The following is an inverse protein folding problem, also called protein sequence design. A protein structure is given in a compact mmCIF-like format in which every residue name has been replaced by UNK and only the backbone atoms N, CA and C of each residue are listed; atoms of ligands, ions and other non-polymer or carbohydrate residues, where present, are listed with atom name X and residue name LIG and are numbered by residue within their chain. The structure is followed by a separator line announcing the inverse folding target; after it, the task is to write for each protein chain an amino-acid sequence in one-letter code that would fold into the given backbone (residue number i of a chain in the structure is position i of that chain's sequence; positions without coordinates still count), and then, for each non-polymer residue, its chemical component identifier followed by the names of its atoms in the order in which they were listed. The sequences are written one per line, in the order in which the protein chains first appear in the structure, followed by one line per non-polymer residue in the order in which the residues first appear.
data_IF_485754407636
#
_entry.id   IF_485754407636
#
_cell.length_a   1.000
_cell.length_b   1.000
_cell.length_c   1.000
_cell.angle_alpha   90.00
_cell.angle_beta   90.00
_cell.angle_gamma   90.00
#
_symmetry.space_group_name_H-M   'P 1'
#
loop_
_entity.id
_entity.type
_entity.pdbx_description
1 polymer ?
#
# COMPACT_ATOMS: atom_id res chain seq x y z
N UNK A 1 2.30 -10.00 -9.49
CA UNK A 1 1.03 -9.53 -7.99
C UNK A 1 -0.04 -10.26 -8.03
N UNK A 2 -0.78 -10.19 -9.05
CA UNK A 2 -2.48 -10.66 -9.14
C UNK A 2 -2.81 -11.87 -9.12
N UNK A 3 -2.05 -12.55 -10.11
CA UNK A 3 -2.01 -14.31 -10.48
C UNK A 3 -1.48 -14.85 -9.27
N UNK A 4 -0.57 -14.04 -7.60
CA UNK A 4 -0.47 -14.37 -6.80
C UNK A 4 -1.42 -15.09 -5.53
N UNK A 5 -2.30 -13.66 -5.98
CA UNK A 5 -3.30 -13.60 -5.31
C UNK A 5 -4.44 -15.25 -4.79
N UNK A 6 -4.54 -15.32 -5.85
CA UNK A 6 -5.82 -16.52 -5.83
C UNK A 6 -4.92 -17.84 -5.51
N UNK A 7 -3.69 -17.93 -5.89
CA UNK A 7 -2.64 -19.48 -5.21
C UNK A 7 -2.73 -18.81 -3.50
N UNK A 8 -2.58 -17.80 -3.08
CA UNK A 8 -2.26 -17.73 -1.24
C UNK A 8 -3.82 -17.51 -0.78
N UNK A 9 -4.47 -17.36 -1.27
CA UNK A 9 -5.96 -17.26 -1.20
C UNK A 9 -6.59 -18.63 -1.05
N UNK A 10 -6.18 -19.76 -2.40
CA UNK A 10 -6.75 -20.76 -2.05
C UNK A 10 -5.56 -21.69 -0.85
N UNK A 11 -4.43 -21.49 -0.80
CA UNK A 11 -3.66 -21.86 0.23
C UNK A 11 -4.08 -21.93 1.75
N UNK A 12 -4.52 -20.56 1.84
CA UNK A 12 -5.00 -20.42 3.46
C UNK A 12 -6.23 -20.94 3.62
N UNK A 13 -7.22 -21.07 2.39
CA UNK A 13 -8.49 -22.08 2.34
C UNK A 13 -7.95 -23.38 3.10
N UNK A 14 -7.13 -23.95 1.87
CA UNK A 14 -7.26 -25.50 1.92
C UNK A 14 -6.51 -25.87 3.36
N UNK A 15 -5.43 -24.84 4.42
CA UNK A 15 -4.56 -25.02 5.35
C UNK A 15 -5.34 -23.97 6.24
N UNK A 16 -6.80 -24.15 6.48
CA UNK A 16 -6.94 -23.28 7.50
C UNK A 16 -6.53 -23.30 9.19
N UNK A 17 -6.47 -24.75 9.51
CA UNK A 17 -5.76 -24.74 10.90
C UNK A 17 -4.61 -24.34 10.77
N UNK A 18 -3.50 -24.11 9.93
CA UNK A 18 -2.55 -23.63 9.55
C UNK A 18 -1.77 -22.03 9.26
N UNK A 19 -3.02 -21.42 9.09
CA UNK A 19 -3.10 -20.56 8.56
C UNK A 19 -2.12 -19.36 8.66
N UNK A 20 -1.81 -19.41 10.23
CA UNK A 20 -0.82 -18.35 10.64
C UNK A 20 0.53 -19.06 10.70
N UNK A 21 0.65 -20.40 9.97
CA UNK A 21 2.25 -21.00 10.22
C UNK A 21 2.28 -20.63 8.50
N UNK A 22 0.98 -20.35 7.56
CA UNK A 22 1.67 -20.20 6.33
C UNK A 22 2.28 -18.80 6.01
N UNK A 23 1.06 -18.16 7.32
CA UNK A 23 1.36 -16.45 6.69
C UNK A 23 3.14 -16.09 7.22
N UNK A 24 3.10 -16.55 8.76
CA UNK A 24 4.81 -16.53 8.69
C UNK A 24 5.45 -17.43 7.90
N UNK A 25 5.51 -18.49 7.53
CA UNK A 25 5.92 -18.96 6.05
C UNK A 25 6.47 -17.95 5.17
N UNK A 26 5.40 -17.39 4.82
CA UNK A 26 5.65 -16.37 3.68
C UNK A 26 6.04 -15.18 4.05
N UNK A 27 6.28 -15.22 5.42
CA UNK A 27 6.88 -13.85 6.00
C UNK A 27 8.14 -13.76 5.66
N UNK A 28 8.67 -15.38 5.88
CA UNK A 28 10.31 -15.10 6.02
C UNK A 28 10.78 -16.02 4.86
N UNK A 29 9.48 -16.31 3.79
CA UNK A 29 10.41 -15.97 2.71
C UNK A 29 10.72 -14.56 2.09
N UNK A 30 9.53 -14.02 2.08
CA UNK A 30 9.85 -12.83 1.74
C UNK A 30 11.41 -12.01 2.62
N UNK A 31 11.33 -12.02 4.11
CA UNK A 31 12.47 -11.49 3.90
C UNK A 31 13.72 -11.62 3.51
N UNK A 32 13.94 -13.31 3.51
CA UNK A 32 15.07 -14.32 3.61
C UNK A 32 15.36 -14.17 1.66
N UNK A 33 14.12 -13.76 0.85
CA UNK A 33 14.33 -13.76 -0.01
C UNK A 33 15.45 -11.95 -0.59
N UNK A 34 14.78 -10.75 0.39
CA UNK A 34 15.44 -9.81 0.37
C UNK A 34 16.96 -9.88 0.83
N UNK A 35 17.40 -10.80 2.24
CA UNK A 35 18.79 -10.98 2.54
C UNK A 35 19.77 -12.01 1.38
N UNK A 36 19.00 -12.83 0.83
CA UNK A 36 19.83 -13.21 -0.12
C UNK A 36 19.68 -12.97 -1.41
N UNK A 37 19.26 -11.90 -2.10
CA UNK A 37 19.17 -11.40 -3.66
C UNK A 37 20.71 -10.53 -3.27
N UNK A 38 21.15 -9.87 -2.52
CA UNK A 38 22.45 -9.41 -2.66
C UNK A 38 23.76 -10.54 -2.37
N UNK A 39 23.50 -11.21 -2.02
CA UNK A 39 24.71 -12.32 -1.99
C UNK A 39 24.76 -12.82 -3.77
N UNK A 40 23.67 -12.68 -3.83
CA UNK A 40 24.15 -13.09 -6.07
C UNK A 40 23.94 -12.45 -6.80
N UNK A 41 23.57 -11.23 -6.67
CA UNK A 41 23.03 -10.29 -7.37
C UNK A 41 24.02 -8.84 -7.08
N UNK A 42 24.68 -8.02 -7.76
CA UNK A 42 25.23 -6.98 -7.36
C UNK A 42 24.17 -5.73 -7.97
N UNK A 43 24.77 -4.65 -7.31
CA UNK A 43 24.05 -2.98 -7.72
C UNK A 43 22.74 -3.24 -8.17
N UNK A 44 22.49 -2.34 -9.52
CA UNK A 44 20.79 -2.10 -9.43
C UNK A 44 20.46 -3.63 -9.80
N UNK A 45 20.80 -4.57 -10.38
CA UNK A 45 19.62 -5.81 -10.47
C UNK A 45 19.59 -6.64 -9.24
N UNK A 46 20.27 -6.36 -7.85
CA UNK A 46 19.71 -6.91 -6.73
C UNK A 46 18.96 -5.97 -6.27
N UNK A 47 18.57 -4.42 -6.22
CA UNK A 47 17.85 -3.69 -5.97
C UNK A 47 16.21 -4.11 -6.70
N UNK A 48 16.33 -4.33 -8.30
CA UNK A 48 15.33 -4.66 -8.42
C UNK A 48 14.69 -6.35 -8.39
N UNK A 49 15.50 -6.91 -8.25
CA UNK A 49 15.52 -8.56 -7.54
C UNK A 49 14.57 -8.52 -6.86
N UNK A 50 14.98 -7.60 -5.35
CA UNK A 50 14.92 -7.61 -4.13
C UNK A 50 13.11 -6.88 -3.83
N UNK A 51 13.12 -5.94 -5.09
CA UNK A 51 11.66 -4.97 -5.27
C UNK A 51 10.62 -6.34 -6.09
N UNK A 52 11.04 -7.48 -6.27
CA UNK A 52 9.86 -8.20 -7.13
C UNK A 52 8.68 -9.08 -6.15
N UNK A 53 8.12 -9.77 -6.53
CA UNK A 53 6.95 -10.54 -5.24
C UNK A 53 7.81 -11.12 -4.62
N UNK A 54 8.51 -12.07 -4.56
CA UNK A 54 9.00 -12.37 -3.57
C UNK A 54 9.93 -11.62 -2.34
N UNK A 55 10.15 -10.63 -2.61
CA UNK A 55 10.36 -9.62 -1.61
C UNK A 55 9.48 -8.52 -0.78
N UNK A 56 8.64 -8.75 -1.38
CA UNK A 56 7.07 -8.11 -1.17
C UNK A 56 6.31 -9.13 -0.17
N UNK A 57 6.91 -10.66 0.01
CA UNK A 57 6.03 -11.49 0.74
C UNK A 57 5.55 -11.54 2.36
N UNK A 58 6.25 -10.45 2.67
CA UNK A 58 6.44 -10.32 4.01
C UNK A 58 5.29 -8.97 4.44
N UNK A 59 5.29 -7.93 3.58
CA UNK A 59 4.11 -7.06 3.39
C UNK A 59 2.82 -7.39 3.56
N UNK A 60 2.74 -8.35 1.84
CA UNK A 60 1.32 -9.28 2.02
C UNK A 60 0.69 -10.09 3.34
N UNK A 61 1.74 -10.98 3.50
CA UNK A 61 1.55 -11.54 4.63
C UNK A 61 1.21 -11.02 5.88
N UNK A 62 1.78 -9.81 6.37
CA UNK A 62 1.27 -8.64 7.48
C UNK A 62 -0.44 -8.20 6.97
N UNK A 63 -0.39 -8.13 5.96
CA UNK A 63 -1.89 -7.37 5.78
C UNK A 63 -3.04 -8.46 5.67
N UNK A 64 -2.32 -9.65 5.28
CA UNK A 64 -3.46 -10.57 5.47
C UNK A 64 -3.58 -11.16 6.89
N UNK A 65 -2.55 -10.84 7.38
CA UNK A 65 -2.17 -10.94 9.14
C UNK A 65 -3.44 -10.37 9.96
N UNK A 66 -3.05 -9.06 9.65
CA UNK A 66 -4.03 -7.88 9.79
C UNK A 66 -5.50 -8.12 9.57
N UNK A 67 -6.21 -8.63 8.18
CA UNK A 67 -7.74 -8.92 8.01
C UNK A 67 -8.29 -9.85 9.00
N UNK A 68 -6.90 -10.98 9.60
CA UNK A 68 -7.49 -12.09 10.43
C UNK A 68 -7.62 -11.17 12.10
N UNK A 69 -7.26 -10.08 11.94
CA UNK A 69 -7.49 -9.70 13.72
C UNK A 69 -7.92 -7.91 13.17
N UNK A 70 -8.95 -8.14 11.99
CA UNK A 70 -9.67 -6.75 11.66
C UNK A 70 -10.15 -6.50 12.99
N UNK A 71 -11.05 -7.30 13.62
CA UNK A 71 -12.13 -6.88 14.75
C UNK A 71 -10.70 -5.98 16.31
N UNK A 72 -10.29 -6.89 16.10
CA UNK A 72 -9.07 -6.32 17.15
C UNK A 72 -8.32 -4.65 17.04
N UNK A 73 -8.12 -4.51 15.60
CA UNK A 73 -7.69 -3.87 14.95
C UNK A 73 -8.44 -2.37 15.21
N UNK A 74 -9.54 -2.46 14.61
CA UNK A 74 -11.21 -1.39 14.89
C UNK A 74 -10.49 -1.36 16.67
N UNK A 75 -11.30 -2.17 17.29
CA UNK A 75 -11.34 -2.06 18.61
C UNK A 75 -10.34 -0.95 19.44
N UNK A 76 -8.94 -1.03 18.80
CA UNK A 76 -7.59 -0.87 19.51
C UNK A 76 -6.59 0.03 18.74
N UNK A 77 -7.19 0.77 18.10
CA UNK A 77 -5.89 1.30 16.83
C UNK A 77 -4.73 1.86 17.18
N UNK A 78 -5.14 2.84 18.44
CA UNK A 78 -3.92 3.53 19.14
C UNK A 78 -3.11 2.42 19.53
N UNK A 79 -3.36 1.40 20.13
CA UNK A 79 -2.59 0.30 20.14
C UNK A 79 -1.37 -0.31 19.29
N UNK A 80 -2.44 -1.21 18.25
CA UNK A 80 -1.96 -1.00 17.04
C UNK A 80 -0.81 0.16 16.34
N UNK A 81 -0.79 1.05 16.26
CA UNK A 81 -0.30 2.32 16.15
C UNK A 81 1.18 2.60 17.07
N UNK A 82 0.83 2.69 18.24
CA UNK A 82 2.17 2.31 19.55
C UNK A 82 3.29 1.29 18.76
N UNK A 83 2.53 -0.23 19.35
CA UNK A 83 2.94 -1.17 18.45
C UNK A 83 3.74 -0.78 17.08
N UNK A 84 2.89 -0.63 16.35
CA UNK A 84 3.89 -0.27 14.80
C UNK A 84 4.55 0.85 14.59
N UNK A 85 4.54 1.59 15.31
CA UNK A 85 5.61 2.84 15.55
C UNK A 85 6.87 2.17 16.29
N UNK A 86 7.21 1.84 17.30
CA UNK A 86 7.63 0.62 18.20
C UNK A 86 8.38 -0.14 16.85
N UNK A 87 8.00 -0.91 16.42
CA UNK A 87 8.77 -2.23 15.76
C UNK A 87 9.40 -1.35 14.09
N UNK A 88 8.78 -0.04 13.62
CA UNK A 88 9.20 0.57 12.94
C UNK A 88 10.42 1.17 13.20
N UNK A 89 10.44 1.86 14.17
CA UNK A 89 11.67 2.83 14.56
C UNK A 89 12.65 1.45 14.65
N UNK A 90 12.20 0.92 15.67
CA UNK A 90 13.28 -0.56 15.78
C UNK A 90 14.11 -0.95 14.84
N UNK A 91 13.22 -1.32 13.23
CA UNK A 91 14.05 -1.61 11.84
C UNK A 91 14.88 -0.58 11.45
N UNK A 92 15.02 0.36 11.93
CA UNK A 92 15.98 1.34 11.77
C UNK A 92 17.45 1.35 12.58
N UNK A 93 17.35 0.79 13.55
CA UNK A 93 18.56 1.08 14.80
C UNK A 93 19.20 -0.30 14.20
N UNK A 94 19.33 -1.66 13.43
CA UNK A 94 20.10 -2.09 12.71
C UNK A 94 19.58 -3.27 11.74
N UNK A 95 20.44 -3.57 11.24
CA UNK A 95 20.07 -4.20 10.11
C UNK A 95 19.27 -5.70 9.81
N UNK A 96 19.44 -6.44 11.06
CA UNK A 96 18.79 -7.63 11.15
C UNK A 96 17.78 -7.15 12.38
N UNK A 97 17.40 -6.40 12.38
CA UNK A 97 15.72 -5.76 12.99
C UNK A 97 14.97 -5.42 11.79
N UNK A 98 15.74 -4.70 10.79
CA UNK A 98 14.83 -5.01 8.92
C UNK A 98 13.52 -5.55 8.95
N UNK A 99 13.56 -6.84 9.26
CA UNK A 99 12.17 -7.85 9.14
C UNK A 99 11.23 -7.07 9.81
N UNK A 100 11.10 -6.51 10.80
CA UNK A 100 10.21 -5.31 11.65
C UNK A 100 9.18 -4.97 11.50
N UNK A 101 9.86 -4.26 10.21
CA UNK A 101 9.66 -3.21 9.63
C UNK A 101 8.00 -3.56 8.76
N UNK A 102 7.44 -4.57 8.15
CA UNK A 102 6.37 -5.02 7.48
C UNK A 102 5.46 -5.15 8.33
N UNK A 103 5.82 -5.70 9.34
CA UNK A 103 4.72 -5.77 10.75
C UNK A 103 4.46 -4.21 11.27
N UNK A 104 5.42 -3.51 11.45
CA UNK A 104 5.26 -2.35 12.34
C UNK A 104 4.61 -1.55 11.15
N UNK A 105 5.07 -0.95 9.79
CA UNK A 105 4.08 -0.71 8.81
C UNK A 105 2.56 -0.97 8.71
N UNK A 106 2.65 -1.85 8.65
CA UNK A 106 0.51 -2.68 9.18
C UNK A 106 0.12 -2.11 10.40
N UNK A 107 0.93 -2.03 11.47
CA UNK A 107 0.62 -1.23 12.63
C UNK A 107 0.46 0.03 12.36
N UNK A 108 0.84 0.57 12.18
CA UNK A 108 0.72 2.10 11.42
C UNK A 108 -0.50 2.70 10.66
N UNK A 109 -0.63 1.57 9.68
CA UNK A 109 -1.51 1.55 9.02
C UNK A 109 -3.27 1.46 8.95
N UNK A 110 -2.83 0.78 10.22
CA UNK A 110 -3.91 -0.38 10.68
C UNK A 110 -5.05 0.83 11.96
N UNK A 111 -3.65 1.61 12.41
CA UNK A 111 -3.88 2.64 13.29
C UNK A 111 -4.59 3.99 12.46
N UNK A 112 -4.02 3.95 11.42
CA UNK A 112 -4.54 5.77 10.58
C UNK A 112 -6.11 5.13 10.20
N UNK A 113 -6.42 3.79 9.83
CA UNK A 113 -7.28 3.55 8.99
C UNK A 113 -8.44 3.77 10.17
N UNK A 114 -8.51 3.24 11.12
CA UNK A 114 -9.60 3.21 12.20
C UNK A 114 -9.24 4.10 13.30
N UNK A 115 -8.62 5.14 13.37
CA UNK A 115 -8.28 6.06 14.58
C UNK A 115 -9.39 7.01 14.17
N UNK A 116 -10.34 6.91 15.21
CA UNK A 116 -11.57 8.44 15.46
C UNK A 116 -10.52 9.53 14.61
N UNK A 117 -11.27 10.18 13.48
CA UNK A 117 -11.11 11.17 13.34
C UNK A 117 -12.33 11.97 11.89
N UNK A 118 -12.14 13.10 11.99
CA UNK A 118 -13.26 13.98 10.79
C UNK A 118 -13.23 12.92 9.61
N UNK A 119 -14.55 12.53 9.62
CA UNK A 119 -15.14 11.89 8.42
C UNK A 119 -14.58 12.69 7.04
N UNK A 120 -13.15 12.21 6.48
CA UNK A 120 -12.58 13.22 5.14
C UNK A 120 -13.50 12.29 4.34
N UNK A 121 -14.76 13.10 3.57
CA UNK A 121 -15.72 12.34 2.59
C UNK A 121 -15.72 12.23 1.94
N UNK A 122 -14.33 11.71 1.39
CA UNK A 122 -13.24 12.05 -0.09
C UNK A 122 -14.53 11.56 -1.78
N UNK A 123 -14.95 10.51 -0.95
CA UNK A 123 -16.09 10.38 -1.83
C UNK A 123 -16.95 11.69 -2.67
N UNK A 124 -16.98 12.67 -2.06
CA UNK A 124 -17.84 13.61 -2.09
C UNK A 124 -16.89 14.55 -3.84
N UNK A 125 -15.77 14.15 -3.51
CA UNK A 125 -14.98 14.77 -5.07
C UNK A 125 -15.15 13.43 -6.08
N UNK A 126 -15.66 12.68 -6.11
CA UNK A 126 -15.34 11.61 -6.62
C UNK A 126 -14.59 10.72 -6.36
N UNK A 127 -14.41 9.03 -6.38
CA UNK A 127 -13.50 8.41 -6.50
C UNK A 127 -12.08 8.51 -7.45
N UNK A 128 -10.92 9.45 -7.36
CA UNK A 128 -10.11 9.56 -7.75
C UNK A 128 -9.27 8.57 -7.94
N UNK A 129 -9.29 7.54 -6.68
CA UNK A 129 -8.07 6.41 -6.48
C UNK A 129 -7.44 5.62 -7.56
N UNK A 130 -8.19 5.37 -8.50
CA UNK A 130 -8.00 4.69 -9.38
C UNK A 130 -6.82 5.60 -10.34
N UNK A 131 -7.29 6.55 -10.62
CA UNK A 131 -6.76 7.69 -11.29
C UNK A 131 -5.43 7.79 -10.70
N UNK A 132 -5.53 8.01 -9.39
CA UNK A 132 -4.17 8.54 -8.84
C UNK A 132 -3.36 7.12 -9.10
N UNK A 133 -3.55 6.13 -8.99
CA UNK A 133 -3.00 4.81 -9.77
C UNK A 133 -2.37 4.72 -10.79
N UNK A 134 -2.92 4.89 -11.93
CA UNK A 134 -2.79 4.83 -13.07
C UNK A 134 -1.84 6.28 -13.46
N UNK A 135 -1.85 7.43 -12.95
CA UNK A 135 -1.21 9.17 -13.75
C UNK A 135 0.13 8.98 -12.45
N UNK A 136 0.10 8.60 -11.17
CA UNK A 136 1.33 8.56 -10.25
C UNK A 136 2.77 8.50 -11.33
N UNK A 137 2.95 7.15 -11.63
CA UNK A 137 4.53 6.96 -12.11
C UNK A 137 4.48 7.77 -13.50
N UNK A 138 3.12 7.75 -14.75
CA UNK A 138 4.17 8.15 -15.60
C UNK A 138 4.27 9.66 -15.49
N UNK A 139 3.42 10.44 -14.27
CA UNK A 139 3.68 11.85 -14.01
C UNK A 139 4.88 12.11 -13.33
N UNK A 140 5.06 11.41 -12.34
CA UNK A 140 6.44 11.49 -11.66
C UNK A 140 7.93 11.23 -12.69
N UNK A 141 7.60 10.00 -13.78
CA UNK A 141 8.74 10.11 -14.57
C UNK A 141 8.92 10.85 -15.64
N UNK A 142 7.92 12.01 -16.47
CA UNK A 142 7.91 12.86 -16.54
C UNK A 142 8.29 13.59 -16.14
N UNK A 143 8.00 14.30 -14.96
CA UNK A 143 8.94 15.34 -13.98
C UNK A 143 10.32 14.82 -13.93
N UNK A 144 10.69 13.44 -13.46
CA UNK A 144 12.25 13.56 -13.83
C UNK A 144 13.01 13.26 -15.16
N UNK A 145 12.05 13.18 -16.03
CA UNK A 145 12.50 13.92 -17.61
C UNK A 145 13.10 14.82 -17.91
N UNK A 146 12.58 15.68 -17.44
CA UNK A 146 12.35 17.39 -18.19
C UNK A 146 13.60 17.81 -16.73
N UNK A 147 13.49 17.36 -16.21
CA UNK A 147 14.85 18.20 -14.81
C UNK A 147 14.17 18.78 -13.88
N UNK A 148 13.23 18.51 -13.48
CA UNK A 148 12.04 19.43 -12.26
C UNK A 148 12.73 19.14 -11.32
N UNK A 149 13.41 18.25 -10.95
CA UNK A 149 13.86 17.88 -9.35
C UNK A 149 14.97 18.31 -9.00
N UNK A 150 15.82 18.37 -10.36
CA UNK A 150 17.12 18.93 -10.17
C UNK A 150 16.99 20.52 -10.17
N UNK A 151 15.92 21.49 -11.06
CA UNK A 151 15.93 22.65 -11.43
C UNK A 151 15.07 23.19 -9.58
N UNK A 152 14.04 22.52 -9.20
CA UNK A 152 13.33 22.94 -8.30
C UNK A 152 13.67 22.55 -6.78
N UNK A 153 14.57 21.38 -6.82
CA UNK A 153 14.64 21.00 -5.27
C UNK A 153 13.73 19.24 -5.25
N UNK A 154 13.98 18.86 -4.61
CA UNK A 154 13.12 17.33 -4.17
C UNK A 154 11.82 17.58 -3.55
N UNK A 155 12.07 18.16 -2.62
CA UNK A 155 10.41 18.93 -1.85
C UNK A 155 9.44 19.54 -3.21
N UNK A 156 10.14 20.60 -3.71
CA UNK A 156 8.87 21.13 -4.72
C UNK A 156 8.58 20.09 -5.35
N UNK A 157 9.40 19.43 -6.30
CA UNK A 157 9.48 18.32 -7.13
C UNK A 157 7.95 17.33 -6.59
N UNK A 158 8.47 16.86 -5.36
CA UNK A 158 7.43 15.68 -4.96
C UNK A 158 5.87 16.46 -4.84
N UNK A 159 6.07 17.99 -4.37
CA UNK A 159 5.18 18.98 -4.60
C UNK A 159 4.08 19.19 -5.66
N UNK A 160 4.60 19.16 -6.40
CA UNK A 160 4.33 19.49 -8.26
C UNK A 160 3.71 17.99 -8.57
N UNK A 161 4.36 17.01 -8.28
CA UNK A 161 4.00 15.94 -8.66
C UNK A 161 2.85 15.33 -8.14
N UNK A 162 2.52 15.58 -6.97
CA UNK A 162 1.27 15.66 -5.97
C UNK A 162 -0.17 16.66 -6.88
N UNK A 163 0.59 17.60 -7.23
CA UNK A 163 -0.69 18.68 -7.48
C UNK A 163 -1.42 18.06 -8.73
N UNK A 164 -0.23 17.77 -9.68
CA UNK A 164 -0.27 17.09 -11.03
C UNK A 164 -1.12 15.75 -11.19
N UNK A 165 -0.66 14.96 -10.32
CA UNK A 165 -1.51 13.45 -9.80
C UNK A 165 -2.56 13.81 -9.61
N UNK A 166 -3.27 14.65 -8.43
CA UNK A 166 -4.36 15.37 -7.94
C UNK A 166 -5.39 15.63 -9.57
N UNK A 167 -4.96 16.72 -9.91
CA UNK A 167 -5.36 17.35 -11.36
C UNK A 167 -5.75 16.10 -12.22
N UNK A 168 -4.89 15.61 -12.81
CA UNK A 168 -4.75 14.21 -13.56
C UNK A 168 -6.26 13.24 -13.09
N UNK A 169 -5.85 12.88 -11.72
CA UNK A 169 -6.86 12.14 -10.98
C UNK A 169 -8.20 12.73 -11.49
N UNK A 170 -8.52 13.72 -11.09
CA UNK A 170 -9.87 14.21 -11.03
C UNK A 170 -10.05 14.39 -12.32
N UNK A 171 -9.62 15.13 -13.25
CA UNK A 171 -9.77 14.97 -14.54
C UNK A 171 -10.36 13.81 -15.25
N UNK A 172 -9.46 12.42 -14.83
CA UNK A 172 -9.63 11.26 -15.52
C UNK A 172 -11.40 10.99 -14.92
N UNK A 173 -11.53 11.11 -13.85
CA UNK A 173 -12.88 10.79 -13.26
C UNK A 173 -13.68 11.40 -13.85
N UNK A 174 -13.74 12.59 -13.18
CA UNK A 174 -14.78 13.20 -14.27
C UNK A 174 -15.05 13.34 -15.96
N UNK A 175 -14.50 13.24 -16.72
CA UNK A 175 -14.15 12.92 -17.77
C UNK A 175 -14.59 11.50 -18.72
N UNK A 176 -13.89 10.67 -17.89
CA UNK A 176 -13.96 9.42 -18.43
C UNK A 176 -14.58 8.12 -17.50
N UNK A 177 -14.12 8.08 -16.19
CA UNK A 177 -14.51 7.30 -15.49
C UNK A 177 -16.47 7.31 -14.85
N UNK A 178 -16.90 8.52 -14.61
CA UNK A 178 -17.88 8.84 -14.30
C UNK A 178 -18.66 8.66 -15.46
N UNK A 179 -18.41 9.04 -16.59
CA UNK A 179 -19.28 8.21 -17.55
C UNK A 179 -19.26 7.09 -17.96
N UNK A 180 -18.41 6.31 -18.09
CA UNK A 180 -18.30 5.37 -18.36
C UNK A 180 -18.51 4.41 -17.57
N UNK A 181 -19.10 4.51 -16.08
CA UNK A 181 -19.81 3.37 -15.04
C UNK A 181 -21.31 3.67 -14.88
N UNK A 182 -21.84 2.27 -14.78
CA UNK A 182 -23.25 1.48 -14.84
C UNK A 182 -23.86 2.69 -14.37
N UNK A 183 -25.21 3.05 -14.27
CA UNK A 183 -25.83 3.72 -13.78
C UNK A 183 -26.27 2.92 -11.89
N UNK A 184 -26.30 1.98 -12.27
CA UNK A 184 -25.82 0.64 -11.01
C UNK A 184 -24.84 0.34 -10.14
N UNK A 185 -23.47 0.93 -10.64
CA UNK A 185 -22.53 1.38 -9.77
C UNK A 185 -22.59 2.05 -8.80
N UNK A 186 -21.87 0.70 -7.35
CA UNK A 186 -21.95 1.34 -6.63
C UNK A 186 -21.21 2.44 -6.29
N UNK A 187 -19.95 2.91 -6.95
CA UNK A 187 -19.25 4.10 -7.20
C UNK A 187 -19.89 4.99 -7.69
N UNK A 188 -20.85 5.06 -8.51
CA UNK A 188 -22.01 5.98 -9.18
C UNK A 188 -23.30 6.40 -7.93
N UNK A 189 -23.25 5.67 -6.84
CA UNK A 189 -24.36 5.80 -6.09
C UNK A 189 -23.66 6.57 -5.23
N UNK A 190 -22.54 6.38 -4.44
CA UNK A 190 -21.81 6.99 -3.46
C UNK A 190 -21.80 8.33 -3.95
N UNK A 191 -21.31 9.01 -4.89
CA UNK A 191 -20.83 9.95 -5.56
C UNK A 191 -21.93 11.04 -5.73
N UNK A 192 -23.53 10.64 -6.02
CA UNK A 192 -24.41 10.95 -6.14
C UNK A 192 -25.31 11.55 -4.99
N UNK A 193 -24.85 10.88 -3.78
CA UNK A 193 -25.40 10.67 -2.39
C UNK A 193 -24.39 10.30 -1.34
N UNK A 194 -23.69 11.63 -0.60
CA UNK A 194 -22.93 11.55 0.16
C UNK A 194 -22.89 11.82 2.07
N UNK A 195 -24.50 11.81 1.71
CA UNK A 195 -25.09 12.14 3.05
C UNK A 195 -25.37 10.52 3.56
N UNK A 196 -25.35 9.71 3.07
CA UNK A 196 -25.95 8.35 3.82
C UNK A 196 -24.90 7.03 4.23
N UNK A 197 -23.73 7.81 4.82
CA UNK A 197 -22.58 6.67 5.53
C UNK A 197 -22.77 7.60 6.61
#
# INVERSE_FOLDING_TARGET
FYLALPIIGGLLRTMRRAQWSVLVGLYVLGEGWRDLVPVFLEGESALIAARQLPGQLAFFASGIALWQVWDRAQAKPLWFGVVGLALTLLSFVHSWLEPLRAAGLTGLIACLAFLPGPALNAARFGDISYGVYITHFPILQGLVMVGAFAAFGHAVGFALSALLVIVASYALWHLVERRALRPSSHYRKVASNPEQD
#
